data_IF_948313908435
#
_entry.id   IF_948313908435
#
_cell.length_a   1.000
_cell.length_b   1.000
_cell.length_c   1.000
_cell.angle_alpha   90.00
_cell.angle_beta   90.00
_cell.angle_gamma   90.00
#
_symmetry.space_group_name_H-M   'P 1'
#
loop_
_entity.id
_entity.type
_entity.pdbx_description
1 polymer ?
#
# COMPACT_ATOMS: atom_id res chain seq x y z
N UNK A 1 -18.30 15.59 -13.73
CA UNK A 1 -17.42 14.57 -13.87
C UNK A 1 -16.14 14.82 -13.61
N UNK A 2 -15.55 14.59 -12.49
CA UNK A 2 -14.35 14.80 -11.95
C UNK A 2 -13.42 14.35 -12.31
N UNK A 3 -12.63 14.91 -13.45
CA UNK A 3 -11.27 14.40 -14.55
C UNK A 3 -10.04 14.51 -13.66
N UNK A 4 -9.23 13.78 -13.22
CA UNK A 4 -8.00 13.65 -12.30
C UNK A 4 -7.10 13.98 -13.41
N UNK A 5 -6.21 14.80 -13.11
CA UNK A 5 -4.65 14.85 -14.12
C UNK A 5 -3.94 13.52 -13.54
N UNK A 6 -2.91 12.49 -13.79
CA UNK A 6 -2.23 11.73 -14.06
C UNK A 6 -0.81 12.54 -13.47
N UNK A 7 -0.12 11.47 -13.03
CA UNK A 7 1.34 11.55 -12.11
C UNK A 7 2.42 12.13 -13.29
N UNK A 8 3.32 12.53 -12.98
CA UNK A 8 4.12 13.09 -14.23
C UNK A 8 4.72 11.31 -15.20
N UNK A 9 4.58 10.32 -13.74
CA UNK A 9 5.37 8.85 -14.40
C UNK A 9 3.58 8.64 -15.64
N UNK A 10 3.01 8.07 -15.45
CA UNK A 10 2.09 8.09 -15.92
C UNK A 10 1.90 8.83 -17.06
N UNK A 11 1.63 9.86 -17.16
CA UNK A 11 2.28 11.14 -18.37
C UNK A 11 3.27 10.65 -19.10
N UNK A 12 4.96 9.77 -18.89
CA UNK A 12 5.68 9.61 -19.47
C UNK A 12 5.05 7.62 -19.91
N UNK A 13 4.77 7.26 -19.56
CA UNK A 13 4.72 5.89 -19.65
C UNK A 13 3.40 5.34 -20.20
N UNK A 14 2.63 6.64 -20.26
CA UNK A 14 1.06 5.88 -21.28
C UNK A 14 1.36 6.13 -22.98
N UNK A 15 1.46 5.25 -23.36
CA UNK A 15 1.29 5.02 -24.63
C UNK A 15 0.33 6.52 -25.24
N UNK A 16 0.40 7.16 -25.98
CA UNK A 16 -0.27 8.23 -26.85
C UNK A 16 -1.29 9.50 -25.92
N UNK A 17 -0.22 9.51 -24.59
CA UNK A 17 -0.27 10.93 -23.69
C UNK A 17 -0.21 11.71 -24.60
N UNK A 18 -0.83 12.64 -25.12
CA UNK A 18 -0.90 13.80 -25.91
C UNK A 18 -1.70 15.22 -24.98
N UNK A 19 -0.53 15.90 -23.98
CA UNK A 19 -0.42 16.93 -23.36
C UNK A 19 -1.83 17.12 -22.28
N UNK A 20 -2.73 18.10 -21.91
CA UNK A 20 -3.50 17.98 -20.92
C UNK A 20 -4.97 17.14 -21.70
N UNK A 21 -4.65 16.44 -22.16
CA UNK A 21 -6.28 15.51 -22.81
C UNK A 21 -6.25 14.31 -22.05
N UNK A 22 -5.61 13.74 -21.63
CA UNK A 22 -6.06 12.40 -20.63
C UNK A 22 -6.23 12.99 -19.50
N UNK A 23 -7.39 12.35 -18.82
CA UNK A 23 -8.17 12.84 -17.71
C UNK A 23 -8.60 11.31 -16.95
N UNK A 24 -8.56 10.82 -15.89
CA UNK A 24 -8.74 9.90 -15.51
C UNK A 24 -10.12 9.68 -14.36
N UNK A 25 -10.46 8.81 -14.45
CA UNK A 25 -11.75 8.58 -13.36
C UNK A 25 -11.43 8.42 -12.27
N UNK A 26 -12.06 8.19 -11.48
CA UNK A 26 -11.49 8.15 -9.95
C UNK A 26 -11.26 6.76 -9.66
N UNK A 27 -12.06 5.78 -10.62
CA UNK A 27 -11.47 4.22 -10.41
C UNK A 27 -9.99 4.16 -11.24
N UNK A 28 -10.23 4.34 -11.93
CA UNK A 28 -8.28 4.46 -12.64
C UNK A 28 -7.83 5.11 -12.07
N UNK A 29 -7.60 6.03 -11.13
CA UNK A 29 -6.58 6.85 -10.05
C UNK A 29 -6.26 5.82 -8.98
N UNK A 30 -8.10 5.62 -8.26
CA UNK A 30 -7.68 4.94 -7.22
C UNK A 30 -6.65 3.34 -7.64
N UNK A 31 -7.10 2.67 -9.08
CA UNK A 31 -6.46 1.22 -9.64
C UNK A 31 -4.93 1.41 -9.07
N UNK A 32 -4.55 3.17 -10.06
CA UNK A 32 -3.35 3.00 -10.04
C UNK A 32 -2.36 3.59 -8.37
N UNK A 33 -2.62 4.04 -7.48
CA UNK A 33 -2.91 4.15 -6.54
C UNK A 33 -2.77 2.75 -5.70
N UNK A 34 -3.32 1.82 -5.95
CA UNK A 34 -3.40 0.42 -5.58
C UNK A 34 -1.88 -0.49 -6.45
N UNK A 35 -1.45 -0.36 -7.09
CA UNK A 35 -0.13 -0.41 -7.75
C UNK A 35 0.79 -0.09 -7.43
N UNK A 36 1.29 1.31 -6.85
CA UNK A 36 1.86 2.22 -6.60
C UNK A 36 2.19 1.88 -4.88
N UNK A 37 0.95 1.19 -4.26
CA UNK A 37 1.26 0.42 -2.82
C UNK A 37 1.67 -0.98 -3.26
N UNK A 38 1.42 -1.12 -3.98
CA UNK A 38 1.78 -3.07 -4.11
C UNK A 38 3.50 -2.58 -4.34
N UNK A 39 3.91 -1.63 -5.04
CA UNK A 39 5.22 -1.70 -5.54
C UNK A 39 6.08 -1.23 -4.10
N UNK A 40 5.18 -0.41 -3.54
CA UNK A 40 5.64 0.41 -2.06
C UNK A 40 5.64 -0.87 -1.18
N UNK A 41 4.79 -1.77 -0.98
CA UNK A 41 5.04 -2.59 0.02
C UNK A 41 5.80 -3.76 -0.91
N UNK A 42 6.05 -4.29 -1.98
CA UNK A 42 6.98 -5.16 -2.08
C UNK A 42 8.44 -4.57 -2.31
N UNK A 43 8.85 -3.42 -2.47
CA UNK A 43 10.04 -2.89 -2.28
C UNK A 43 10.72 -3.14 -1.17
N UNK A 44 11.79 -3.34 -0.84
CA UNK A 44 12.81 -3.95 0.23
C UNK A 44 13.44 -2.78 0.56
N UNK A 45 13.67 -2.16 2.04
CA UNK A 45 14.26 -1.47 2.14
C UNK A 45 15.58 -1.41 2.32
N UNK A 46 16.87 -0.98 1.27
CA UNK A 46 18.36 -1.06 2.11
C UNK A 46 18.77 -0.29 2.81
N UNK A 47 19.32 -1.02 3.48
CA UNK A 47 20.29 -1.13 4.80
C UNK A 47 19.98 0.26 5.32
N UNK A 48 18.57 0.50 6.39
CA UNK A 48 18.58 2.13 6.88
C UNK A 48 19.28 2.19 8.08
N UNK A 49 20.04 1.20 8.90
CA UNK A 49 21.32 1.80 10.20
C UNK A 49 22.69 2.99 9.76
N UNK A 50 22.92 2.22 8.03
CA UNK A 50 24.00 3.59 7.77
C UNK A 50 23.94 4.68 7.03
N UNK A 51 22.54 5.25 7.44
CA UNK A 51 22.09 6.24 7.42
C UNK A 51 21.20 7.11 7.86
N UNK A 52 20.78 6.37 9.10
CA UNK A 52 19.99 6.59 10.48
C UNK A 52 20.21 7.99 11.09
N UNK A 53 21.71 8.37 10.88
CA UNK A 53 22.03 10.04 11.55
C UNK A 53 21.63 10.93 9.91
N UNK A 54 21.40 10.78 8.68
CA UNK A 54 20.73 11.68 7.93
C UNK A 54 19.15 12.21 7.58
N UNK A 55 19.04 13.09 8.70
CA UNK A 55 17.04 13.03 9.08
C UNK A 55 16.56 13.15 7.26
N UNK A 56 16.78 13.63 6.37
CA UNK A 56 16.66 13.64 4.88
C UNK A 56 16.67 12.85 4.09
N UNK A 57 17.39 11.48 4.74
CA UNK A 57 17.29 10.01 4.20
C UNK A 57 16.12 9.62 4.30
N UNK A 58 15.25 9.57 5.74
CA UNK A 58 14.45 8.84 6.34
C UNK A 58 13.68 8.85 5.38
N UNK A 59 13.19 10.13 4.67
CA UNK A 59 11.80 10.07 3.70
C UNK A 59 12.36 10.34 2.36
N UNK A 60 13.48 9.71 1.98
CA UNK A 60 14.01 9.90 0.84
C UNK A 60 13.75 8.11 -0.30
N UNK A 61 14.09 8.14 -1.48
CA UNK A 61 13.38 7.31 -2.32
C UNK A 61 15.11 6.05 -1.63
N UNK A 62 16.06 6.18 -1.11
CA UNK A 62 17.14 5.37 -0.55
C UNK A 62 16.31 4.55 0.22
N UNK A 63 15.41 5.37 1.06
CA UNK A 63 14.39 4.29 2.06
C UNK A 63 13.09 3.82 1.51
N UNK A 64 12.70 4.28 0.46
CA UNK A 64 11.26 3.44 0.22
C UNK A 64 11.28 2.18 0.23
N UNK A 65 10.40 2.11 0.61
CA UNK A 65 9.76 0.41 1.13
C UNK A 65 9.64 -0.20 2.34
N UNK A 66 9.66 -1.55 2.64
CA UNK A 66 9.31 -2.29 3.65
C UNK A 66 10.63 -2.19 4.24
N UNK A 67 10.80 -2.53 5.62
CA UNK A 67 12.06 -3.24 6.27
C UNK A 67 12.17 -4.28 6.19
N UNK A 68 12.83 -5.59 5.74
CA UNK A 68 13.17 -6.72 5.77
C UNK A 68 12.79 -7.05 7.12
N UNK A 69 11.46 -8.18 7.37
CA UNK A 69 10.74 -8.33 8.28
C UNK A 69 10.58 -9.30 7.94
N UNK A 70 11.55 -10.17 7.21
CA UNK A 70 11.87 -12.00 7.19
C UNK A 70 11.73 -12.58 8.31
N UNK A 71 12.18 -12.25 9.47
CA UNK A 71 12.20 -12.83 10.92
C UNK A 71 10.97 -12.77 11.33
N UNK A 72 9.85 -12.17 11.47
CA UNK A 72 8.53 -11.89 11.92
C UNK A 72 7.66 -12.68 11.92
N UNK A 73 7.40 -13.41 13.09
CA UNK A 73 6.46 -14.57 13.66
C UNK A 73 5.23 -14.59 13.50
N UNK A 74 4.23 -14.43 12.41
CA UNK A 74 3.31 -14.19 11.92
C UNK A 74 1.91 -14.96 12.95
N UNK A 75 2.66 -15.45 13.84
CA UNK A 75 1.91 -16.40 14.88
C UNK A 75 1.76 -15.65 15.98
N UNK A 76 2.36 -14.24 16.04
CA UNK A 76 2.36 -13.63 17.50
C UNK A 76 1.45 -12.28 16.95
N UNK A 77 0.33 -12.60 17.77
CA UNK A 77 -0.44 -11.26 17.77
C UNK A 77 0.37 -9.46 17.69
N UNK A 78 1.04 -9.61 18.28
CA UNK A 78 2.21 -8.34 18.86
C UNK A 78 3.00 -8.13 17.67
N UNK A 79 3.48 -9.30 17.15
CA UNK A 79 4.38 -8.75 16.11
C UNK A 79 3.77 -8.23 14.66
N UNK A 80 2.30 -9.09 15.10
CA UNK A 80 1.78 -8.72 13.35
C UNK A 80 1.11 -7.50 13.99
N UNK A 81 0.42 -6.87 14.75
CA UNK A 81 0.16 -5.76 15.00
C UNK A 81 1.35 -4.71 14.76
N UNK A 82 2.89 -5.18 15.41
CA UNK A 82 3.96 -4.10 15.30
C UNK A 82 4.13 -3.95 13.85
N UNK A 83 4.06 -4.59 12.84
CA UNK A 83 3.91 -5.03 11.25
C UNK A 83 3.05 -4.36 10.92
N UNK A 84 1.95 -3.84 10.99
CA UNK A 84 0.67 -2.90 10.67
C UNK A 84 1.10 -1.65 11.11
N UNK A 85 1.63 -1.16 12.14
CA UNK A 85 2.09 -0.27 12.33
C UNK A 85 3.23 0.36 11.48
N UNK A 86 4.00 -0.87 10.78
CA UNK A 86 5.30 -0.20 10.11
C UNK A 86 4.76 0.08 8.79
N UNK A 87 3.70 -0.91 8.62
CA UNK A 87 2.78 -0.95 6.89
C UNK A 87 2.36 0.73 6.99
N UNK A 88 1.66 1.08 8.34
CA UNK A 88 1.34 2.86 8.04
C UNK A 88 1.89 3.51 8.12
N UNK A 89 2.87 3.37 8.56
CA UNK A 89 4.06 4.71 9.04
C UNK A 89 4.87 4.57 7.42
N UNK A 90 4.87 3.40 6.54
CA UNK A 90 5.29 3.74 5.44
C UNK A 90 4.74 3.99 4.36
N UNK A 91 3.11 3.64 4.48
CA UNK A 91 2.23 4.46 3.69
C UNK A 91 2.24 6.25 3.69
N UNK A 92 2.10 6.62 4.91
CA UNK A 92 2.21 7.88 5.38
C UNK A 92 3.46 8.74 5.00
N UNK A 93 4.21 7.96 4.68
CA UNK A 93 5.83 8.59 4.64
C UNK A 93 6.24 8.57 3.04
N UNK A 94 5.40 7.76 1.98
CA UNK A 94 6.22 7.74 1.03
C UNK A 94 4.80 8.23 0.21
N UNK A 95 3.61 7.85 0.22
CA UNK A 95 2.82 7.96 -0.27
C UNK A 95 1.59 9.59 0.20
N UNK A 96 2.00 10.25 -0.34
CA UNK A 96 1.47 12.01 0.44
C UNK A 96 -0.32 12.37 -0.15
N UNK A 97 -0.79 11.23 -1.15
CA UNK A 97 -2.18 11.13 -1.73
C UNK A 97 -2.99 10.73 -1.10
N UNK A 98 -2.27 9.82 -0.12
CA UNK A 98 -3.35 9.03 1.29
C UNK A 98 -2.95 9.45 2.61
N UNK A 99 -4.01 9.89 3.13
CA UNK A 99 -4.21 10.48 4.35
C UNK A 99 -4.73 9.84 5.09
N UNK A 100 -5.04 10.21 6.41
CA UNK A 100 -5.57 9.10 7.35
C UNK A 100 -5.71 7.78 7.35
N UNK A 101 -4.11 7.01 7.49
CA UNK A 101 -4.07 5.67 6.84
C UNK A 101 -3.94 4.97 8.81
N UNK A 102 -4.94 4.12 8.04
CA UNK A 102 -5.32 3.16 9.27
C UNK A 102 -5.38 1.87 8.92
N UNK A 103 -4.15 1.21 9.50
CA UNK A 103 -3.99 -0.53 9.11
C UNK A 103 -4.17 -1.36 9.86
N UNK A 104 -5.11 -2.11 10.15
CA UNK A 104 -5.93 -3.29 11.24
C UNK A 104 -5.44 -4.57 10.35
N UNK A 105 -5.27 -5.42 11.60
CA UNK A 105 -4.69 -6.80 11.36
C UNK A 105 -6.05 -7.50 10.95
N UNK A 106 -6.68 -8.59 10.08
CA UNK A 106 -7.26 -9.05 9.63
C UNK A 106 -7.29 -10.53 10.33
N UNK A 107 -8.88 -10.94 11.09
CA UNK A 107 -8.40 -12.47 11.89
C UNK A 107 -8.86 -13.26 10.31
N UNK A 108 -7.79 -14.65 10.74
CA UNK A 108 -7.04 -15.42 10.12
C UNK A 108 -8.89 -16.70 9.13
N UNK A 109 -10.23 -16.53 10.21
CA UNK A 109 -10.86 -16.53 9.38
C UNK A 109 -12.05 -16.21 8.44
N UNK A 110 -11.44 -14.92 8.56
CA UNK A 110 -12.29 -14.26 7.10
C UNK A 110 -11.07 -13.92 5.88
N UNK A 111 -10.06 -14.51 6.02
CA UNK A 111 -8.93 -14.35 5.08
C UNK A 111 -9.73 -15.90 4.16
N UNK A 112 -10.01 -16.97 5.07
CA UNK A 112 -10.79 -18.14 4.32
C UNK A 112 -11.94 -17.86 3.71
N UNK A 113 -12.75 -16.95 4.01
CA UNK A 113 -13.71 -16.79 3.08
C UNK A 113 -13.84 -15.91 1.75
N UNK A 114 -13.02 -15.10 2.14
CA UNK A 114 -12.49 -14.52 0.88
C UNK A 114 -11.41 -15.12 -0.15
N UNK A 115 -10.70 -16.21 0.30
CA UNK A 115 -10.17 -16.69 -0.56
C UNK A 115 -10.38 -18.07 -0.85
N UNK A 116 -11.50 -18.63 -0.85
CA UNK A 116 -12.02 -20.08 -1.21
C UNK A 116 -11.35 -21.26 -0.97
N UNK A 117 -10.33 -20.94 0.06
CA UNK A 117 -9.92 -22.12 0.36
C UNK A 117 -8.80 -22.86 0.39
N UNK A 118 -7.48 -21.93 0.25
CA UNK A 118 -6.21 -22.23 0.32
C UNK A 118 -5.83 -21.10 1.23
N UNK A 119 -5.67 -21.55 2.91
CA UNK A 119 -4.91 -21.02 3.70
C UNK A 119 -3.49 -21.75 4.24
N UNK A 120 -2.60 -20.19 4.00
CA UNK A 120 -1.46 -20.34 3.99
C UNK A 120 -1.22 -19.84 5.31
N UNK A 121 -1.12 -21.03 6.45
CA UNK A 121 -0.30 -20.71 7.91
C UNK A 121 0.64 -19.58 8.19
N UNK A 122 1.48 -18.85 7.20
CA UNK A 122 2.26 -18.00 6.87
C UNK A 122 1.83 -16.59 6.89
N UNK A 123 0.33 -16.91 5.70
CA UNK A 123 0.10 -15.64 5.97
C UNK A 123 -0.73 -14.35 7.04
N UNK A 124 -0.08 -13.59 6.19
CA UNK A 124 -1.30 -11.98 7.27
C UNK A 124 -1.79 -11.01 6.61
N UNK A 125 -2.83 -10.85 6.96
CA UNK A 125 -4.08 -10.28 6.25
C UNK A 125 -4.82 -8.80 7.05
N UNK A 126 -4.14 -7.61 5.89
CA UNK A 126 -4.18 -6.77 6.90
C UNK A 126 -5.60 -5.86 5.95
N UNK A 127 -6.35 -4.49 6.85
CA UNK A 127 -7.68 -4.20 6.04
C UNK A 127 -6.80 -2.50 6.00
N UNK A 128 -6.48 -1.94 5.46
CA UNK A 128 -6.19 -0.52 4.72
C UNK A 128 -7.31 0.32 4.82
N UNK A 129 -7.38 1.30 5.38
CA UNK A 129 -8.40 2.41 5.30
C UNK A 129 -7.54 3.60 5.45
N UNK A 130 -7.82 4.85 4.27
CA UNK A 130 -7.38 5.75 3.75
C UNK A 130 -8.38 6.68 3.45
N UNK A 131 -7.94 8.05 3.31
CA UNK A 131 -8.58 9.16 2.57
C UNK A 131 -7.85 9.38 0.94
N UNK A 132 -7.97 9.17 -0.29
CA UNK A 132 -7.19 9.23 -1.47
C UNK A 132 -7.51 11.02 -1.52
N UNK A 133 -6.44 11.52 -1.87
CA UNK A 133 -6.69 13.11 -2.06
C UNK A 133 -6.36 13.40 -3.35
N UNK A 134 -7.11 13.51 -4.48
CA UNK A 134 -7.14 13.68 -5.58
C UNK A 134 -6.62 15.18 -6.01
N UNK A 135 -5.93 15.81 -6.10
CA UNK A 135 -5.88 17.20 -6.24
C UNK A 135 -7.13 18.03 -6.57
N UNK A 136 -7.04 18.99 -6.52
CA UNK A 136 -8.54 19.91 -6.39
C UNK A 136 -9.66 20.41 -5.10
N UNK A 137 -9.05 19.73 -4.16
CA UNK A 137 -9.85 19.41 -2.54
C UNK A 137 -10.88 18.38 -2.88
N UNK A 138 -10.65 17.51 -3.85
CA UNK A 138 -11.48 15.61 -3.59
C UNK A 138 -10.29 15.32 -2.72
N UNK A 139 -11.42 14.73 -1.67
CA UNK A 139 -10.95 13.40 -0.90
C UNK A 139 -11.90 12.62 -0.40
N UNK A 140 -11.50 11.21 -1.03
CA UNK A 140 -12.23 9.90 -1.57
C UNK A 140 -12.13 9.05 -0.06
N UNK A 141 -13.02 8.62 0.73
CA UNK A 141 -12.72 7.60 1.78
C UNK A 141 -12.32 5.64 0.93
N UNK A 142 -11.34 5.57 1.10
CA UNK A 142 -10.76 4.32 0.54
C UNK A 142 -10.38 2.88 0.88
N UNK A 143 -10.48 1.66 0.74
CA UNK A 143 -10.35 0.85 1.69
C UNK A 143 -9.64 -0.66 0.52
N UNK A 144 -8.94 -0.76 1.18
CA UNK A 144 -7.56 -2.17 0.62
C UNK A 144 -7.44 -3.07 1.75
N UNK A 145 -7.74 -4.13 0.70
CA UNK A 145 -7.20 -5.42 1.26
C UNK A 145 -5.36 -5.87 1.03
N UNK A 146 -4.90 -6.24 2.26
CA UNK A 146 -3.61 -6.35 1.21
C UNK A 146 -3.32 -8.17 2.41
N UNK A 147 -2.53 -9.05 1.23
CA UNK A 147 -2.05 -10.29 1.85
C UNK A 147 -0.70 -10.46 2.00
N UNK A 148 0.05 -10.69 3.18
CA UNK A 148 1.20 -10.60 3.30
C UNK A 148 1.51 -12.01 3.38
N UNK A 149 2.17 -12.75 2.43
CA UNK A 149 2.74 -14.48 2.16
C UNK A 149 4.23 -14.25 2.89
N UNK A 150 4.10 -14.66 4.27
CA UNK A 150 5.99 -14.40 4.64
C UNK A 150 6.92 -15.65 4.20
N UNK A 151 5.96 -16.16 3.32
CA UNK A 151 6.59 -17.84 2.99
C UNK A 151 7.67 -17.12 1.39
N UNK A 152 6.85 -15.97 0.83
CA UNK A 152 7.49 -15.56 -0.69
C UNK A 152 8.29 -13.83 -0.38
N UNK A 153 7.81 -13.77 1.14
CA UNK A 153 7.72 -11.92 1.46
C UNK A 153 7.20 -11.04 0.63
N UNK A 154 5.96 -11.27 -0.06
CA UNK A 154 5.04 -10.80 -1.15
C UNK A 154 3.90 -10.17 -0.45
N UNK A 155 3.77 -8.82 -0.72
CA UNK A 155 2.04 -8.44 -0.37
C UNK A 155 1.21 -8.51 -1.73
N UNK A 156 0.55 -8.69 -1.64
CA UNK A 156 -0.59 -8.40 -2.98
C UNK A 156 -1.81 -7.58 -2.18
N UNK A 157 -1.73 -6.70 -3.06
CA UNK A 157 -3.08 -5.38 -3.23
C UNK A 157 -4.59 -5.92 -3.70
N UNK A 158 -5.54 -5.77 -2.89
CA UNK A 158 -6.43 -5.94 -3.80
C UNK A 158 -7.37 -5.01 -3.38
N UNK A 159 -8.62 -4.14 -3.91
CA UNK A 159 -9.70 -3.34 -3.61
C UNK A 159 -10.28 -4.39 -2.51
N UNK A 160 -10.84 -3.83 -1.55
CA UNK A 160 -11.54 -4.48 -0.21
C UNK A 160 -12.77 -5.07 -1.10
N UNK A 161 -13.32 -6.30 -0.78
CA UNK A 161 -14.74 -6.31 -1.29
C UNK A 161 -15.15 -6.46 -0.55
N UNK A 162 -17.02 -5.69 -1.41
CA UNK A 162 -18.05 -5.22 -0.53
C UNK A 162 -18.46 -6.70 0.10
N UNK A 163 -17.79 -7.01 1.16
CA UNK A 163 -18.08 -7.93 2.22
C UNK A 163 -18.65 -7.28 3.54
N UNK A 164 -19.81 -6.93 3.26
CA UNK A 164 -21.13 -6.26 4.15
C UNK A 164 -21.18 -7.54 5.41
#
# INVERSE_FOLDING_TARGET
MNDYLPTVFDRLTEPGFRGNQCRFTFQEMEARVFRDLEDLLNTRRGGPEQFAHLAKVEHSIVNFGLRDLSHTNAASPEERQAYADHVRDTIQGFDARLTDVEVTVRPAEELERALKGTFKVSAMYFRIKATLRLGQGVAEPVVFDTLFDASLGRHTVSAAGDGA
#
